data_IF_991363980792
#
_entry.id   IF_991363980792
#
_cell.length_a   1.000
_cell.length_b   1.000
_cell.length_c   1.000
_cell.angle_alpha   90.00
_cell.angle_beta   90.00
_cell.angle_gamma   90.00
#
_symmetry.space_group_name_H-M   'P 1'
#
loop_
_entity.id
_entity.type
_entity.pdbx_description
1 polymer ?
#
# COMPACT_ATOMS: atom_id res chain seq x y z
N UNK A 1 52.05 4.25 -40.62
CA UNK A 1 50.45 3.84 -40.69
C UNK A 1 50.65 4.36 -39.41
N UNK A 2 49.84 5.27 -38.99
CA UNK A 2 49.91 5.47 -37.39
C UNK A 2 48.16 5.18 -36.77
N UNK A 3 47.99 4.06 -36.20
CA UNK A 3 46.63 4.11 -36.06
C UNK A 3 45.98 5.34 -34.69
N UNK A 4 45.15 6.24 -34.44
CA UNK A 4 44.70 7.19 -34.20
C UNK A 4 43.77 5.98 -32.98
N UNK A 5 44.00 5.83 -31.95
CA UNK A 5 42.98 5.43 -30.94
C UNK A 5 41.94 6.59 -30.42
N UNK A 6 40.28 6.97 -31.04
CA UNK A 6 39.80 7.66 -30.24
C UNK A 6 39.07 7.13 -29.00
N UNK A 7 39.43 7.31 -27.74
CA UNK A 7 38.66 7.07 -26.24
C UNK A 7 37.60 7.64 -26.49
N UNK A 8 36.18 7.28 -26.25
CA UNK A 8 35.18 7.54 -25.85
C UNK A 8 34.79 7.62 -24.78
N UNK A 9 34.71 8.87 -24.09
CA UNK A 9 34.37 9.11 -22.20
C UNK A 9 32.57 8.76 -22.63
N UNK A 10 32.38 7.92 -22.02
CA UNK A 10 30.63 7.77 -21.49
C UNK A 10 30.71 8.43 -20.20
N UNK A 11 29.83 9.74 -20.35
CA UNK A 11 29.74 10.37 -19.10
C UNK A 11 28.43 9.96 -18.25
N UNK A 12 28.74 9.15 -17.54
CA UNK A 12 27.36 8.95 -16.64
C UNK A 12 27.10 9.94 -16.22
N UNK A 13 25.96 10.21 -16.17
CA UNK A 13 24.88 11.61 -15.63
C UNK A 13 24.22 10.50 -14.70
N UNK A 14 24.92 10.34 -13.44
CA UNK A 14 24.11 10.37 -12.19
C UNK A 14 23.27 11.69 -11.66
N UNK A 15 22.00 10.97 -12.04
CA UNK A 15 20.91 11.73 -11.54
C UNK A 15 20.85 12.17 -10.51
N UNK A 16 21.59 13.30 -9.51
CA UNK A 16 21.10 13.45 -8.11
C UNK A 16 19.82 13.81 -7.91
N UNK A 17 18.55 12.80 -7.86
CA UNK A 17 17.32 13.09 -7.40
C UNK A 17 17.50 13.99 -6.12
N UNK A 18 17.28 14.96 -5.72
CA UNK A 18 16.73 15.57 -4.33
C UNK A 18 16.35 14.92 -3.59
N UNK A 19 16.78 13.62 -2.82
CA UNK A 19 15.94 13.12 -1.79
C UNK A 19 15.36 13.90 -0.74
N UNK A 20 13.79 14.20 -0.36
CA UNK A 20 13.39 14.63 0.16
C UNK A 20 13.57 13.71 1.65
N UNK A 21 13.41 14.42 2.58
CA UNK A 21 13.61 13.06 4.30
C UNK A 21 12.86 12.65 4.13
N UNK A 22 13.33 11.33 4.31
CA UNK A 22 12.54 9.99 4.86
C UNK A 22 12.31 9.88 6.18
N UNK A 23 11.16 9.02 6.80
CA UNK A 23 11.19 9.00 8.17
C UNK A 23 10.21 7.44 8.29
N UNK A 24 10.99 7.03 9.17
CA UNK A 24 10.08 5.63 9.77
C UNK A 24 8.85 6.11 10.32
N UNK A 25 7.50 5.14 9.77
CA UNK A 25 6.16 5.59 10.80
C UNK A 25 6.10 4.65 11.47
N UNK A 26 6.90 3.82 11.79
CA UNK A 26 6.55 2.93 12.76
C UNK A 26 7.93 2.70 13.75
N UNK A 27 8.27 2.96 15.45
CA UNK A 27 9.41 3.12 16.01
C UNK A 27 9.65 1.73 16.49
N UNK A 28 9.34 0.30 16.33
CA UNK A 28 9.52 -0.69 16.92
C UNK A 28 9.02 -0.67 18.08
N UNK A 29 8.17 -0.02 19.09
CA UNK A 29 8.15 0.35 20.32
C UNK A 29 6.96 0.41 20.80
N UNK A 30 5.55 1.28 19.63
CA UNK A 30 4.29 2.22 20.31
C UNK A 30 3.59 1.66 18.63
N UNK A 31 2.68 2.11 18.99
CA UNK A 31 1.58 2.68 17.98
C UNK A 31 1.42 4.22 17.93
N UNK A 32 2.97 5.12 18.43
CA UNK A 32 3.11 6.63 18.22
C UNK A 32 2.65 7.18 16.57
N UNK A 33 1.89 7.93 16.46
CA UNK A 33 1.78 8.56 15.02
C UNK A 33 0.65 8.02 14.00
N UNK A 34 -0.41 6.94 15.00
CA UNK A 34 -1.25 5.73 14.44
C UNK A 34 -2.05 6.15 15.30
N UNK A 35 -3.34 6.20 14.85
CA UNK A 35 -4.81 5.68 15.84
C UNK A 35 -5.37 4.49 15.29
N UNK A 36 -6.26 3.90 15.68
CA UNK A 36 -6.89 2.38 15.46
C UNK A 36 -8.68 3.00 15.48
N UNK A 37 -8.89 2.44 14.65
CA UNK A 37 -10.44 2.90 13.91
C UNK A 37 -11.03 1.23 13.90
N UNK A 38 -11.21 0.52 14.06
CA UNK A 38 -12.17 -0.66 14.72
C UNK A 38 -13.86 -0.74 15.37
N UNK A 39 -14.14 -0.53 14.00
CA UNK A 39 -16.29 -0.56 14.58
C UNK A 39 -16.56 -1.32 14.95
N UNK A 40 -16.31 -2.58 15.31
CA UNK A 40 -16.96 -3.39 16.75
C UNK A 40 -16.34 -2.80 17.96
N UNK A 41 -15.17 -2.03 17.70
CA UNK A 41 -14.80 -1.39 19.29
C UNK A 41 -16.25 -0.06 19.79
N UNK A 42 -16.98 0.44 19.14
CA UNK A 42 -17.87 1.29 19.53
C UNK A 42 -19.02 0.71 20.46
N UNK A 43 -19.15 -0.45 20.53
CA UNK A 43 -20.17 -1.21 20.88
C UNK A 43 -19.62 -1.92 22.24
N UNK A 44 -18.70 -2.23 22.10
CA UNK A 44 -18.22 -3.22 23.02
C UNK A 44 -16.49 -2.73 22.85
N UNK A 45 -15.98 -1.54 23.97
CA UNK A 45 -14.41 -1.55 24.26
C UNK A 45 -13.71 -2.60 24.50
N UNK A 46 -14.13 -3.60 24.66
CA UNK A 46 -13.24 -4.74 25.76
C UNK A 46 -12.86 -5.72 24.24
N UNK A 47 -13.07 -5.44 23.36
CA UNK A 47 -12.36 -6.61 22.26
C UNK A 47 -11.27 -6.46 22.32
N UNK A 48 -10.69 -7.84 21.85
CA UNK A 48 -9.35 -8.02 21.51
C UNK A 48 -8.63 -6.49 20.53
N UNK A 49 -7.45 -6.66 21.31
CA UNK A 49 -6.67 -5.62 20.22
C UNK A 49 -6.47 -5.82 18.83
N UNK A 50 -6.93 -5.38 17.57
CA UNK A 50 -6.81 -5.37 16.14
C UNK A 50 -5.29 -5.33 15.79
N UNK A 51 -4.46 -4.06 16.27
CA UNK A 51 -3.30 -3.87 16.42
C UNK A 51 -2.45 -3.88 17.62
N UNK A 52 -1.47 -4.96 17.69
CA UNK A 52 -0.21 -4.64 18.63
C UNK A 52 1.38 -4.47 18.11
N UNK A 53 2.09 -4.66 19.10
CA UNK A 53 3.53 -4.28 19.14
C UNK A 53 3.66 -5.61 19.70
N UNK A 54 4.45 -6.36 18.69
CA UNK A 54 5.35 -7.65 19.62
C UNK A 54 6.65 -7.87 18.83
N UNK A 55 7.42 -8.26 19.97
CA UNK A 55 9.05 -8.39 19.28
C UNK A 55 9.84 -7.19 18.50
N UNK A 56 9.23 -6.08 18.56
CA UNK A 56 9.39 -5.17 17.89
C UNK A 56 8.82 -5.18 16.31
N UNK A 57 8.13 -6.01 16.51
CA UNK A 57 7.13 -6.04 14.87
C UNK A 57 5.85 -5.02 15.22
N UNK A 58 5.15 -4.24 14.20
CA UNK A 58 3.78 -4.15 14.02
C UNK A 58 3.36 -5.25 13.45
N UNK A 59 2.21 -6.02 14.43
CA UNK A 59 1.77 -6.95 14.05
C UNK A 59 -0.15 -6.34 13.77
N UNK A 60 -0.73 -6.77 12.77
CA UNK A 60 -1.97 -6.66 12.61
C UNK A 60 -2.48 -8.49 12.94
N UNK A 61 -3.47 -8.05 13.80
CA UNK A 61 -4.00 -9.79 14.09
C UNK A 61 -5.14 -10.40 13.31
N UNK A 62 -5.80 -9.75 12.25
CA UNK A 62 -6.91 -9.58 11.40
C UNK A 62 -8.01 -9.64 11.75
N UNK A 63 -7.89 -9.78 13.01
CA UNK A 63 -9.17 -9.64 13.78
C UNK A 63 -9.31 -8.88 15.68
N UNK A 64 -9.74 -8.22 15.75
CA UNK A 64 -11.08 -7.59 15.17
C UNK A 64 -11.00 -6.65 13.63
N UNK A 65 -11.85 -7.43 12.89
CA UNK A 65 -11.48 -5.97 11.34
C UNK A 65 -11.29 -4.50 11.74
N UNK A 66 -10.85 -4.08 11.17
CA UNK A 66 -10.37 -2.25 10.60
C UNK A 66 -9.40 -1.60 10.45
N UNK A 67 -8.75 -0.66 11.02
CA UNK A 67 -7.65 0.13 10.20
C UNK A 67 -6.45 0.21 11.23
N UNK A 68 -5.66 0.42 11.08
CA UNK A 68 -4.92 1.22 11.53
C UNK A 68 -4.28 2.35 11.01
N UNK A 69 -4.66 3.80 11.04
CA UNK A 69 -4.77 4.58 10.75
C UNK A 69 -3.28 5.88 10.92
N UNK A 70 -2.48 6.46 9.77
CA UNK A 70 -1.75 7.38 10.33
C UNK A 70 -2.20 8.56 10.78
N UNK A 71 -1.68 9.73 11.64
CA UNK A 71 -2.02 10.59 12.35
C UNK A 71 -2.11 11.90 11.51
N UNK A 72 -0.70 11.27 10.35
CA UNK A 72 -0.42 12.84 9.31
C UNK A 72 -1.23 12.13 7.94
N UNK A 73 -1.40 13.46 7.00
CA UNK A 73 -1.56 12.91 5.39
C UNK A 73 0.21 13.00 5.13
N UNK A 74 -0.09 12.52 3.72
CA UNK A 74 0.96 12.43 3.29
C UNK A 74 0.73 12.96 1.72
N UNK A 75 1.43 13.48 0.47
CA UNK A 75 1.26 13.69 -0.58
C UNK A 75 2.89 13.37 -1.21
N UNK A 76 3.16 12.71 -2.43
CA UNK A 76 4.46 12.46 -2.62
C UNK A 76 5.59 11.60 -2.43
N UNK A 77 4.92 10.70 -1.98
CA UNK A 77 6.25 9.97 -1.34
C UNK A 77 6.60 8.40 -2.12
N UNK A 78 6.98 7.41 -1.65
CA UNK A 78 7.63 6.11 -1.65
C UNK A 78 7.68 5.66 -0.43
N UNK A 79 6.65 4.96 -0.19
CA UNK A 79 6.74 4.04 0.68
C UNK A 79 6.98 2.75 0.55
N UNK A 80 7.76 2.43 1.60
CA UNK A 80 7.90 0.90 1.82
C UNK A 80 8.02 -0.24 2.90
N UNK A 81 7.35 -0.92 2.36
CA UNK A 81 6.61 -1.77 3.53
C UNK A 81 7.58 -3.45 3.51
N UNK A 82 7.36 -3.62 4.48
CA UNK A 82 8.38 -5.01 4.66
C UNK A 82 7.44 -5.74 5.35
N UNK A 83 6.70 -6.99 5.26
CA UNK A 83 5.59 -7.47 5.70
C UNK A 83 5.73 -9.32 5.53
N UNK A 84 4.96 -9.91 6.31
CA UNK A 84 4.81 -11.47 6.06
C UNK A 84 3.49 -11.72 6.94
N UNK A 85 3.08 -12.83 6.38
CA UNK A 85 2.01 -13.61 6.72
C UNK A 85 2.97 -14.64 8.00
N UNK A 86 2.35 -14.61 9.18
CA UNK A 86 2.79 -15.03 10.45
C UNK A 86 2.34 -16.78 10.38
N UNK A 87 1.54 -16.86 9.93
CA UNK A 87 0.55 -18.50 10.06
C UNK A 87 -0.18 -18.50 8.41
N UNK A 88 -1.53 -18.41 8.64
CA UNK A 88 -1.90 -18.57 7.65
C UNK A 88 -2.42 -17.95 6.83
N UNK A 89 -1.54 -17.76 5.34
CA UNK A 89 -1.81 -16.54 4.37
C UNK A 89 -3.34 -16.42 3.83
N UNK A 90 -3.48 -15.49 3.90
CA UNK A 90 -5.16 -14.69 3.52
C UNK A 90 -4.99 -12.81 3.25
N UNK A 91 -5.89 -12.06 3.74
CA UNK A 91 -6.09 -10.60 3.50
C UNK A 91 -5.61 -9.96 4.24
N UNK A 92 -5.52 -8.67 4.00
CA UNK A 92 -4.49 -7.43 4.37
C UNK A 92 -4.56 -6.65 3.39
N UNK A 93 -4.36 -5.24 3.62
CA UNK A 93 -4.21 -4.00 2.78
C UNK A 93 -3.41 -2.97 3.02
N UNK A 94 -2.59 -2.34 2.32
CA UNK A 94 -2.17 -1.02 2.68
C UNK A 94 -3.42 0.35 1.95
N UNK A 95 -4.05 1.02 2.61
CA UNK A 95 -4.75 2.15 1.87
C UNK A 95 -4.22 3.10 2.02
N UNK A 96 -3.96 3.80 0.56
CA UNK A 96 -3.32 4.85 0.31
C UNK A 96 -4.06 6.16 0.46
N UNK A 97 -3.99 7.55 0.28
CA UNK A 97 -4.69 8.42 0.14
C UNK A 97 -6.20 8.62 1.19
N UNK A 98 -6.24 8.17 1.95
CA UNK A 98 -7.40 7.28 3.39
C UNK A 98 -7.74 8.71 3.62
N UNK A 99 -9.07 9.37 3.74
CA UNK A 99 -9.45 10.33 4.20
C UNK A 99 -10.99 9.88 5.09
N UNK A 100 -12.15 10.47 4.45
CA UNK A 100 -13.54 10.08 5.68
C UNK A 100 -13.61 8.44 5.78
N UNK A 101 -13.42 8.69 7.26
CA UNK A 101 -13.47 6.91 7.75
C UNK A 101 -14.55 6.12 7.76
N UNK A 102 -14.68 4.80 7.62
CA UNK A 102 -15.64 4.36 7.15
C UNK A 102 -17.20 4.56 6.10
N UNK A 103 -16.52 5.03 5.08
CA UNK A 103 -16.92 5.44 3.41
C UNK A 103 -17.62 4.44 3.18
N UNK A 104 -17.04 3.42 3.26
CA UNK A 104 -17.79 2.08 2.78
C UNK A 104 -17.79 0.97 3.82
N UNK A 105 -19.43 0.47 3.66
CA UNK A 105 -19.69 -0.85 4.37
C UNK A 105 -19.57 -0.40 6.09
N UNK A 106 -19.50 0.79 6.50
CA UNK A 106 -19.35 1.40 7.93
C UNK A 106 -17.97 0.64 8.43
N UNK A 107 -16.74 0.77 7.31
CA UNK A 107 -15.40 0.20 7.67
C UNK A 107 -14.72 0.95 7.12
N UNK A 108 -14.54 0.77 6.11
CA UNK A 108 -13.43 1.27 5.13
C UNK A 108 -13.38 2.42 5.16
N UNK A 109 -12.11 3.22 4.78
CA UNK A 109 -11.86 4.86 4.85
C UNK A 109 -12.12 4.93 3.28
N UNK A 110 -12.41 5.83 2.87
CA UNK A 110 -12.49 6.79 1.62
C UNK A 110 -10.66 6.56 1.11
N UNK A 111 -10.65 6.05 0.01
CA UNK A 111 -9.03 5.44 -0.41
C UNK A 111 -8.80 4.46 -1.53
N UNK A 112 -7.92 4.50 -2.03
CA UNK A 112 -7.13 3.43 -2.83
C UNK A 112 -6.10 1.75 -2.11
N UNK A 113 -6.93 0.82 -1.74
CA UNK A 113 -6.27 0.14 -1.41
C UNK A 113 -5.01 -0.75 -2.27
N UNK A 114 -4.04 -0.82 -1.67
CA UNK A 114 -3.27 -1.73 -2.70
C UNK A 114 -2.97 -2.75 -1.32
N UNK A 115 -3.52 -4.33 -1.95
CA UNK A 115 -4.08 -5.49 -2.05
C UNK A 115 -2.56 -5.82 -1.45
N UNK A 116 -2.60 -6.71 -0.21
CA UNK A 116 -2.01 -7.78 -0.03
C UNK A 116 -2.23 -9.18 0.43
N UNK A 117 -3.26 -9.02 -0.17
CA UNK A 117 -4.14 -10.22 0.25
C UNK A 117 -3.18 -11.63 -1.31
N UNK A 118 -2.74 -13.03 -0.44
CA UNK A 118 -1.68 -13.51 -0.94
C UNK A 118 -2.36 -14.31 -2.07
N UNK A 119 -1.19 -13.92 -3.15
CA UNK A 119 -1.39 -14.25 -4.70
C UNK A 119 -2.60 -13.26 -5.41
N UNK A 120 -2.85 -12.28 -4.42
CA UNK A 120 -3.00 -10.55 -5.46
C UNK A 120 -2.05 -9.76 -4.85
N UNK A 121 -1.45 -9.89 -4.17
CA UNK A 121 -0.40 -8.42 -4.03
C UNK A 121 -0.23 -7.45 -4.76
N UNK A 122 -1.01 -6.63 -5.02
CA UNK A 122 -0.66 -5.00 -5.22
C UNK A 122 -1.70 -5.30 -6.34
N UNK A 123 -2.77 -5.47 -6.03
CA UNK A 123 -4.68 -5.30 -7.05
C UNK A 123 -4.65 -3.96 -5.97
N UNK A 124 -5.43 -3.25 -7.25
CA UNK A 124 -6.15 -2.12 -6.73
C UNK A 124 -7.45 -2.28 -6.26
N UNK A 125 -7.92 -1.46 -4.87
CA UNK A 125 -9.23 -1.75 -4.87
C UNK A 125 -9.55 -0.07 -4.90
N UNK A 126 -10.61 -0.18 -5.46
CA UNK A 126 -11.62 1.10 -5.45
C UNK A 126 -12.13 1.31 -4.20
N UNK A 127 -12.13 2.60 -3.44
CA UNK A 127 -13.07 2.56 -2.30
C UNK A 127 -13.32 4.47 -1.44
N UNK A 128 -14.91 4.12 -2.27
CA UNK A 128 -15.08 5.75 -2.66
C UNK A 128 -14.18 6.51 -3.48
N UNK A 129 -13.16 5.90 -3.95
CA UNK A 129 -11.84 6.85 -4.47
C UNK A 129 -12.00 5.53 -6.10
N UNK A 130 -11.12 6.69 -7.27
CA UNK A 130 -10.89 5.83 -8.41
C UNK A 130 -10.14 6.02 -9.01
N UNK A 131 -9.47 5.31 -9.87
CA UNK A 131 -7.91 5.53 -10.46
C UNK A 131 -8.07 4.22 -11.67
N UNK A 132 -7.43 5.02 -13.13
CA UNK A 132 -7.48 4.67 -14.30
C UNK A 132 -6.10 3.51 -14.26
N UNK A 133 -5.99 2.43 -14.75
CA UNK A 133 -4.92 1.89 -15.24
C UNK A 133 -4.81 1.74 -16.78
N UNK A 134 -3.93 1.37 -17.55
CA UNK A 134 -3.97 0.58 -18.51
C UNK A 134 -4.68 -1.02 -18.59
N UNK A 135 -5.44 -0.97 -20.22
CA UNK A 135 -6.22 -2.21 -20.48
C UNK A 135 -7.26 -2.68 -18.73
N UNK A 136 -7.57 -1.89 -19.01
CA UNK A 136 -9.27 -1.32 -17.51
C UNK A 136 -9.98 -2.32 -17.69
N UNK A 137 -10.39 -2.87 -18.83
CA UNK A 137 -11.35 -3.65 -19.04
C UNK A 137 -11.06 -4.92 -18.81
N UNK A 138 -9.74 -5.46 -19.30
CA UNK A 138 -9.33 -6.46 -19.15
C UNK A 138 -8.83 -6.94 -17.42
N UNK A 139 -8.66 -6.15 -16.80
CA UNK A 139 -8.26 -5.92 -15.31
C UNK A 139 -9.26 -5.95 -14.67
N UNK A 140 -10.93 -5.14 -15.12
CA UNK A 140 -11.55 -4.66 -14.15
C UNK A 140 -12.48 -5.62 -14.42
N UNK A 141 -13.02 -5.98 -15.45
CA UNK A 141 -14.23 -6.23 -16.09
C UNK A 141 -14.59 -5.64 -16.93
N UNK A 142 -16.27 -5.92 -17.20
CA UNK A 142 -16.64 -4.87 -18.43
C UNK A 142 -17.51 -3.67 -17.52
N UNK A 143 -16.88 -2.13 -18.27
CA UNK A 143 -17.12 -1.12 -18.48
C UNK A 143 -18.22 -0.64 -17.12
N UNK A 144 -19.65 -1.44 -17.95
CA UNK A 144 -20.87 -1.03 -17.17
C UNK A 144 -21.13 -1.78 -15.88
N UNK A 145 -20.11 -2.29 -15.12
CA UNK A 145 -20.17 -2.29 -13.69
C UNK A 145 -19.21 -1.75 -12.99
N UNK A 146 -18.51 -1.35 -13.22
CA UNK A 146 -17.40 -0.42 -12.72
C UNK A 146 -17.94 0.90 -11.42
N UNK A 147 -17.08 0.99 -10.76
CA UNK A 147 -17.87 1.64 -9.56
C UNK A 147 -17.11 1.43 -8.51
N UNK A 148 -17.34 2.38 -7.34
CA UNK A 148 -16.19 2.52 -6.13
C UNK A 148 -17.03 2.30 -5.03
N UNK A 149 -18.17 2.16 -5.01
CA UNK A 149 -19.17 1.93 -4.60
C UNK A 149 -19.44 0.14 -3.72
N UNK A 150 -20.79 0.29 -2.86
CA UNK A 150 -20.89 -1.46 -3.11
C UNK A 150 -21.47 -1.99 -3.96
N UNK A 151 -21.54 -3.24 -4.31
CA UNK A 151 -22.32 -4.21 -5.75
C UNK A 151 -21.57 -3.56 -6.71
N UNK A 152 -19.97 -2.78 -6.80
CA UNK A 152 -19.53 -2.61 -8.61
C UNK A 152 -18.32 -3.12 -8.27
N UNK A 153 -17.77 -3.48 -9.29
CA UNK A 153 -16.41 -3.87 -9.82
C UNK A 153 -15.29 -3.18 -9.35
N UNK A 154 -14.73 -3.05 -8.21
CA UNK A 154 -13.83 -1.76 -7.70
C UNK A 154 -12.65 -2.80 -7.43
N UNK A 155 -12.02 -3.80 -8.05
CA UNK A 155 -10.93 -4.39 -7.48
C UNK A 155 -10.34 -4.32 -9.59
N UNK A 156 -9.38 -3.89 -9.24
CA UNK A 156 -8.28 -3.99 -10.51
C UNK A 156 -7.12 -4.87 -9.98
N UNK A 157 -6.96 -5.80 -11.10
CA UNK A 157 -6.12 -7.22 -10.98
C UNK A 157 -4.95 -6.19 -11.34
N UNK A 158 -3.43 -6.88 -10.45
CA UNK A 158 -1.99 -6.59 -10.83
C UNK A 158 -1.67 -7.08 -12.28
N UNK A 159 -0.66 -7.00 -12.65
CA UNK A 159 -0.18 -7.34 -13.54
C UNK A 159 0.69 -8.87 -13.77
N UNK A 160 0.82 -9.40 -12.63
CA UNK A 160 1.56 -10.84 -12.31
C UNK A 160 1.27 -10.75 -11.12
N UNK A 161 0.58 -12.36 -10.78
CA UNK A 161 0.55 -13.61 -9.16
C UNK A 161 1.88 -13.55 -8.72
N UNK A 162 2.87 -13.30 -9.46
CA UNK A 162 3.89 -14.40 -8.94
C UNK A 162 5.17 -13.87 -8.49
N UNK A 163 5.18 -13.05 -7.90
CA UNK A 163 6.19 -11.70 -7.32
C UNK A 163 6.10 -12.06 -5.83
N UNK A 164 5.10 -12.90 -5.02
CA UNK A 164 5.59 -13.00 -3.75
C UNK A 164 6.20 -14.24 -3.48
N UNK A 165 7.12 -14.35 -2.09
CA UNK A 165 7.73 -14.92 -1.81
C UNK A 165 6.90 -15.79 -1.03
N UNK A 166 7.18 -17.34 -0.05
CA UNK A 166 6.35 -18.36 0.56
C UNK A 166 5.85 -17.61 1.21
N UNK A 167 5.31 -18.01 2.04
CA UNK A 167 4.42 -17.94 3.11
C UNK A 167 5.26 -18.27 4.38
N UNK A 168 5.66 -16.71 5.12
CA UNK A 168 6.22 -16.78 6.62
C UNK A 168 7.29 -16.35 6.06
N UNK A 169 7.89 -16.01 4.70
CA UNK A 169 9.36 -15.33 4.08
C UNK A 169 8.78 -13.91 4.17
N UNK A 170 9.76 -12.99 4.07
CA UNK A 170 9.62 -11.03 4.17
C UNK A 170 9.14 -10.54 2.82
N UNK A 171 8.31 -10.07 2.43
CA UNK A 171 8.16 -9.88 1.08
C UNK A 171 8.08 -8.08 1.39
N UNK A 172 8.78 -7.39 0.22
CA UNK A 172 9.06 -6.30 -0.05
C UNK A 172 7.92 -5.47 -0.76
N UNK A 173 7.14 -4.52 -0.53
CA UNK A 173 6.01 -3.93 -1.57
C UNK A 173 6.85 -2.26 -1.10
N UNK A 174 6.96 -1.80 -2.09
CA UNK A 174 7.23 -0.45 -2.49
C UNK A 174 5.82 -0.13 -2.97
N UNK A 175 5.29 1.38 -2.54
CA UNK A 175 4.32 2.18 -3.18
C UNK A 175 4.73 3.58 -3.70
N UNK A 176 4.66 3.76 -4.48
CA UNK A 176 4.62 5.12 -5.11
C UNK A 176 3.56 6.08 -5.45
N UNK A 177 3.17 7.16 -4.41
CA UNK A 177 2.45 7.81 -4.54
C UNK A 177 3.02 9.26 -4.94
N UNK A 178 2.69 9.94 -6.47
CA UNK A 178 2.99 11.57 -6.68
C UNK A 178 1.95 11.79 -7.67
N UNK A 179 1.52 12.83 -7.22
CA UNK A 179 -0.05 13.85 -7.48
C UNK A 179 -0.93 12.26 -7.55
N UNK A 180 -1.37 12.64 -9.07
CA UNK A 180 -2.41 11.38 -9.22
C UNK A 180 -2.21 9.96 -9.62
N UNK A 181 -1.20 9.88 -9.69
CA UNK A 181 -0.50 8.18 -10.02
C UNK A 181 0.07 7.73 -8.96
N UNK A 182 -0.50 6.39 -9.12
CA UNK A 182 0.47 5.36 -7.78
C UNK A 182 1.03 4.00 -9.08
N UNK A 183 1.83 3.63 -8.19
CA UNK A 183 2.82 2.66 -8.53
C UNK A 183 3.02 1.74 -7.51
N UNK A 184 3.50 0.24 -7.49
CA UNK A 184 3.21 -0.33 -6.63
C UNK A 184 4.04 -1.44 -7.16
N UNK A 185 5.53 -2.01 -6.35
CA UNK A 185 6.52 -3.32 -6.73
C UNK A 185 6.25 -4.06 -5.41
N UNK A 186 6.16 -5.49 -6.01
CA UNK A 186 6.19 -6.23 -4.99
C UNK A 186 7.55 -7.11 -5.13
N UNK A 187 8.36 -7.38 -4.57
CA UNK A 187 9.84 -8.06 -4.14
C UNK A 187 10.93 -7.32 -5.60
N UNK A 188 10.15 -6.26 -5.93
CA UNK A 188 11.19 -5.37 -7.35
C UNK A 188 10.12 -5.40 -8.05
N UNK A 189 9.15 -6.54 -8.16
CA UNK A 189 8.36 -6.53 -9.90
C UNK A 189 7.50 -5.67 -9.56
N UNK A 190 7.43 -4.97 -10.40
CA UNK A 190 6.38 -3.92 -10.94
C UNK A 190 4.82 -4.51 -11.26
N UNK A 191 4.22 -4.76 -10.49
CA UNK A 191 2.74 -5.19 -9.93
C UNK A 191 1.59 -4.15 -10.55
N UNK A 192 1.77 -3.16 -10.16
CA UNK A 192 0.60 -1.85 -10.53
C UNK A 192 0.81 -0.72 -11.00
N UNK A 193 0.31 -0.16 -11.56
CA UNK A 193 0.65 1.38 -12.26
C UNK A 193 -0.58 2.13 -12.86
N UNK A 194 -0.79 3.08 -11.98
CA UNK A 194 -2.11 3.95 -11.87
C UNK A 194 -2.19 5.38 -12.51
N UNK A 195 -2.91 5.71 -12.95
CA UNK A 195 -2.80 7.47 -13.21
C UNK A 195 -4.38 7.72 -12.92
N UNK A 196 -4.98 9.26 -12.96
CA UNK A 196 -6.22 10.06 -12.61
C UNK A 196 -6.94 9.28 -11.70
N UNK A 197 -5.87 9.16 -10.42
CA UNK A 197 -6.65 9.17 -9.24
C UNK A 197 -7.53 10.08 -8.57
N UNK A 198 -8.16 9.82 -8.05
CA UNK A 198 -8.92 10.85 -7.99
C UNK A 198 -8.89 11.64 -6.42
N UNK A 199 -8.08 11.20 -5.71
CA UNK A 199 -7.26 12.00 -4.64
C UNK A 199 -6.11 12.14 -5.23
N UNK A 200 -4.69 12.70 -4.61
CA UNK A 200 -3.54 13.15 -4.52
C UNK A 200 -2.94 13.15 -3.56
N UNK A 201 -3.57 12.70 -2.24
CA UNK A 201 -2.89 13.09 -0.82
C UNK A 201 -3.99 12.37 0.19
N UNK A 202 -3.67 11.88 1.41
CA UNK A 202 -4.33 11.91 2.53
C UNK A 202 -3.52 10.88 3.52
N UNK A 203 -4.06 10.18 4.48
CA UNK A 203 -3.54 9.09 5.28
C UNK A 203 -3.10 7.73 4.73
N UNK A 204 -2.53 7.29 5.26
CA UNK A 204 -2.03 5.93 4.86
C UNK A 204 -2.61 4.89 6.06
N UNK A 205 -3.45 3.67 5.48
CA UNK A 205 -3.74 3.00 6.28
C UNK A 205 -3.19 1.17 6.17
N UNK A 206 -3.23 1.03 7.22
CA UNK A 206 -3.07 -1.16 7.30
C UNK A 206 -4.35 -1.31 7.86
N UNK A 207 -4.43 -2.78 6.95
CA UNK A 207 -5.98 -3.22 6.91
C UNK A 207 -5.53 -4.54 7.97
N UNK A 208 -6.38 -4.76 8.98
CA UNK A 208 -6.87 -6.23 9.76
C UNK A 208 -8.07 -6.86 9.34
N UNK A 209 -7.85 -7.85 8.32
CA UNK A 209 -8.48 -8.35 7.88
C UNK A 209 -8.78 -10.13 7.58
N UNK A 210 -8.82 -10.57 8.99
CA UNK A 210 -8.75 -11.94 8.63
C UNK A 210 -7.61 -12.67 8.97
N UNK A 211 -6.64 -12.03 8.15
CA UNK A 211 -4.70 -13.03 8.97
C UNK A 211 -4.12 -12.34 9.40
N UNK A 212 -3.24 -12.98 10.67
CA UNK A 212 -2.59 -12.28 11.13
C UNK A 212 -1.11 -12.10 10.19
N UNK A 213 -0.83 -10.31 9.85
CA UNK A 213 0.26 -9.98 9.38
C UNK A 213 1.66 -9.25 10.32
N UNK A 214 2.70 -9.25 10.25
CA UNK A 214 3.95 -8.46 10.57
C UNK A 214 4.27 -7.65 9.89
N UNK A 215 4.56 -6.42 10.05
CA UNK A 215 5.47 -5.34 9.34
C UNK A 215 6.50 -5.25 10.07
N UNK A 216 7.95 -4.95 9.66
CA UNK A 216 9.47 -5.01 10.44
C UNK A 216 9.66 -3.39 9.87
N UNK A 217 9.26 -3.30 8.74
CA UNK A 217 9.93 -1.55 8.22
C UNK A 217 8.31 -0.93 7.45
N UNK A 218 8.20 -0.06 7.84
CA UNK A 218 7.09 0.95 7.35
C UNK A 218 7.95 2.34 7.21
N UNK A 219 8.82 2.20 6.02
CA UNK A 219 9.35 3.53 6.03
C UNK A 219 8.96 4.89 4.65
N UNK A 220 8.66 6.25 5.05
CA UNK A 220 8.30 6.85 3.79
C UNK A 220 9.46 7.76 3.42
N UNK A 221 9.77 8.16 2.15
CA UNK A 221 10.36 9.36 1.50
C UNK A 221 10.14 10.08 0.82
N UNK A 222 9.92 11.41 1.40
CA UNK A 222 9.00 12.54 0.78
C UNK A 222 9.38 12.56 -0.96
N UNK A 223 9.01 12.35 -1.83
CA UNK A 223 9.23 12.94 -3.11
C UNK A 223 9.14 14.61 -3.70
N UNK A 224 10.29 14.83 -4.17
CA UNK A 224 10.03 16.31 -5.22
C UNK A 224 9.31 16.09 -6.34
N UNK A 225 8.22 16.39 -6.72
CA UNK A 225 7.61 16.27 -7.87
C UNK A 225 8.69 16.90 -9.49
#
# INVERSE_FOLDING_TARGET
MRSCLTLVTVLAVCGCGSSGGSQSLFNGKDLSGWHVDVPAADTNPQIPKAFVVRNGLLVSMGEPRGHLITDSSYRDYRLEVEYRFAGTPGNAGVLVHASTPRALYAMFPKSIEVQMESGNAGDFWCIVEDIKVPDMEARRGPPAEWGITEGKARRIRNLTDSSEKPVGEWNSMVIEAVGRTIRVWVNGDLVNAGSDATADHGQIALQAEGSEVEFRKLRLFHLVP
#
